data_IF_264583250284
#
_entry.id   IF_264583250284
#
_cell.length_a   1.000
_cell.length_b   1.000
_cell.length_c   1.000
_cell.angle_alpha   90.00
_cell.angle_beta   90.00
_cell.angle_gamma   90.00
#
_symmetry.space_group_name_H-M   'P 1'
#
loop_
_entity.id
_entity.type
_entity.pdbx_description
1 polymer ?
#
# COMPACT_ATOMS: atom_id res chain seq x y z
N UNK A 1 -55.41 -10.31 0.70
CA UNK A 1 -55.01 -8.74 -0.15
C UNK A 1 -54.63 -7.66 0.62
N UNK A 2 -53.91 -6.99 0.65
CA UNK A 2 -53.75 -5.35 1.41
C UNK A 2 -52.45 -6.24 2.95
N UNK A 3 -50.84 -6.07 2.53
CA UNK A 3 -49.92 -4.80 2.67
C UNK A 3 -49.33 -4.60 3.64
N UNK A 4 -48.48 -4.54 3.93
CA UNK A 4 -47.21 -4.06 4.40
C UNK A 4 -47.08 -2.98 5.81
N UNK A 5 -46.21 -2.55 6.50
CA UNK A 5 -45.48 -2.84 7.82
C UNK A 5 -44.70 -1.85 8.84
N UNK A 6 -44.21 -2.35 9.63
CA UNK A 6 -43.09 -1.62 10.68
C UNK A 6 -42.47 -0.59 10.97
N UNK A 7 -42.91 -0.65 12.15
CA UNK A 7 -41.80 -0.42 13.28
C UNK A 7 -40.81 0.60 12.99
N UNK A 8 -40.65 1.91 13.89
CA UNK A 8 -40.04 2.99 14.33
C UNK A 8 -39.90 2.56 15.89
N UNK A 9 -38.33 2.27 15.86
CA UNK A 9 -37.79 1.98 17.60
C UNK A 9 -37.51 3.81 18.12
N UNK A 10 -38.41 4.18 19.40
CA UNK A 10 -37.88 5.38 20.22
C UNK A 10 -36.59 5.15 21.03
N UNK A 11 -35.88 5.72 20.58
CA UNK A 11 -34.57 5.87 21.05
C UNK A 11 -34.81 6.64 23.22
N UNK A 12 -33.76 6.22 23.54
CA UNK A 12 -33.93 5.92 25.02
C UNK A 12 -32.80 7.37 25.32
N UNK A 13 -33.75 8.66 25.76
CA UNK A 13 -32.30 9.60 26.20
C UNK A 13 -31.73 9.63 27.09
N UNK A 14 -30.98 9.64 28.21
CA UNK A 14 -30.74 9.31 29.16
C UNK A 14 -29.70 11.01 29.79
N UNK A 15 -30.14 11.77 30.31
CA UNK A 15 -30.28 12.53 30.97
C UNK A 15 -28.68 13.52 31.52
N UNK A 16 -28.25 14.44 31.05
CA UNK A 16 -27.15 15.36 31.76
C UNK A 16 -27.74 16.51 32.48
N UNK A 17 -28.16 16.16 33.67
CA UNK A 17 -28.04 17.18 34.99
C UNK A 17 -26.29 17.63 34.60
N UNK A 18 -26.23 18.90 35.16
CA UNK A 18 -26.44 20.18 35.94
C UNK A 18 -25.42 21.22 36.07
N UNK A 19 -25.86 22.51 35.87
CA UNK A 19 -25.22 23.39 36.47
C UNK A 19 -25.19 25.04 35.61
N UNK A 20 -26.46 25.92 35.57
CA UNK A 20 -26.47 27.00 34.82
C UNK A 20 -26.19 27.94 36.05
N UNK A 21 -25.78 29.11 35.77
CA UNK A 21 -25.82 30.50 36.17
C UNK A 21 -26.70 31.54 35.77
N UNK A 22 -27.18 32.38 35.86
CA UNK A 22 -28.53 33.41 35.51
C UNK A 22 -28.04 34.67 34.71
N UNK A 23 -29.10 34.79 33.35
CA UNK A 23 -28.79 36.40 33.41
C UNK A 23 -27.88 36.78 32.99
N UNK A 24 -28.07 37.36 31.84
CA UNK A 24 -27.51 38.44 31.01
C UNK A 24 -28.45 38.95 29.77
N UNK A 25 -29.22 39.45 29.93
CA UNK A 25 -30.31 40.13 29.10
C UNK A 25 -30.55 40.09 27.44
N UNK A 26 -31.62 39.53 26.86
CA UNK A 26 -31.65 40.07 25.03
C UNK A 26 -31.29 41.45 25.31
N UNK A 27 -31.03 42.12 24.21
CA UNK A 27 -31.39 42.83 22.52
C UNK A 27 -30.84 42.09 21.52
N UNK A 28 -31.55 41.50 20.85
CA UNK A 28 -31.64 41.01 19.17
C UNK A 28 -31.17 42.50 18.54
N UNK A 29 -29.78 43.14 18.39
CA UNK A 29 -29.86 43.86 17.49
C UNK A 29 -29.33 43.86 15.85
N UNK A 30 -30.75 43.94 15.15
CA UNK A 30 -31.02 42.99 14.20
C UNK A 30 -30.70 43.90 12.74
N UNK A 31 -29.03 43.88 13.02
CA UNK A 31 -28.25 44.55 12.04
C UNK A 31 -26.93 43.73 11.93
N UNK A 32 -26.77 42.45 12.12
CA UNK A 32 -25.60 41.75 11.60
C UNK A 32 -25.74 39.99 11.34
N UNK A 33 -26.68 40.74 10.08
CA UNK A 33 -27.12 39.46 9.28
C UNK A 33 -26.38 39.98 7.81
N UNK A 34 -25.40 40.09 7.93
CA UNK A 34 -24.66 39.72 6.23
C UNK A 34 -22.96 39.49 6.37
N UNK A 35 -22.64 39.80 7.72
CA UNK A 35 -21.28 39.64 7.75
C UNK A 35 -21.12 38.26 8.51
N UNK A 36 -21.25 37.20 9.26
CA UNK A 36 -21.68 36.03 9.31
C UNK A 36 -21.51 34.95 8.80
N UNK A 37 -21.66 35.03 7.19
CA UNK A 37 -21.65 34.01 5.76
C UNK A 37 -20.16 33.85 5.71
N UNK A 38 -19.61 35.15 5.51
CA UNK A 38 -18.19 35.31 4.85
C UNK A 38 -17.18 34.64 5.62
N UNK A 39 -17.17 34.68 7.10
CA UNK A 39 -15.73 33.98 8.20
C UNK A 39 -16.27 32.41 8.02
N UNK A 40 -17.71 31.81 7.86
CA UNK A 40 -17.97 30.30 8.16
C UNK A 40 -17.73 29.57 6.86
N UNK A 41 -17.97 30.89 5.65
CA UNK A 41 -17.11 29.71 4.38
C UNK A 41 -15.72 30.22 4.32
N UNK A 42 -14.96 30.95 4.59
CA UNK A 42 -13.47 31.12 4.30
C UNK A 42 -12.70 30.09 5.63
N UNK A 43 -13.05 29.92 7.10
CA UNK A 43 -12.88 28.72 8.16
C UNK A 43 -13.06 27.73 7.15
N UNK A 44 -14.16 27.19 6.52
CA UNK A 44 -14.23 25.83 5.71
C UNK A 44 -13.60 25.95 4.69
N UNK A 45 -13.73 26.72 3.95
CA UNK A 45 -12.03 26.66 3.25
C UNK A 45 -10.76 26.38 3.45
N UNK A 46 -10.41 27.17 4.65
CA UNK A 46 -8.98 26.87 5.25
C UNK A 46 -8.64 25.91 5.59
N UNK A 47 -10.29 24.81 6.14
CA UNK A 47 -10.03 23.49 6.23
C UNK A 47 -9.67 22.48 5.11
N UNK A 48 -10.43 23.13 3.88
CA UNK A 48 -10.53 22.48 2.26
C UNK A 48 -8.61 22.78 2.17
N UNK A 49 -8.15 23.62 2.03
CA UNK A 49 -6.72 23.88 1.65
C UNK A 49 -6.17 23.09 2.72
N UNK A 50 -6.22 23.09 3.70
CA UNK A 50 -5.44 22.86 4.89
C UNK A 50 -5.15 20.78 4.60
N UNK A 51 -6.08 20.08 3.75
CA UNK A 51 -6.22 18.90 3.05
C UNK A 51 -4.74 18.51 2.26
N UNK A 52 -3.76 19.10 2.69
CA UNK A 52 -2.10 18.78 2.56
C UNK A 52 -2.22 17.50 1.24
N UNK A 53 -1.63 18.27 0.15
CA UNK A 53 -0.80 16.94 -0.89
C UNK A 53 -0.28 16.22 -0.01
N UNK A 54 -0.14 14.99 0.90
CA UNK A 54 0.27 14.23 1.54
C UNK A 54 0.83 13.48 0.19
N UNK A 55 2.29 13.71 0.29
CA UNK A 55 3.58 12.93 -0.74
C UNK A 55 3.36 11.43 -0.33
N UNK A 56 2.24 10.91 -0.39
CA UNK A 56 2.55 9.57 0.51
C UNK A 56 3.57 8.22 -0.66
N UNK A 57 3.98 7.79 -0.24
CA UNK A 57 5.18 7.04 -1.07
C UNK A 57 3.38 5.98 -1.59
N UNK A 58 3.34 5.69 -2.91
CA UNK A 58 2.43 5.01 -2.98
C UNK A 58 2.97 3.84 -4.64
N UNK A 59 2.35 2.91 -4.30
CA UNK A 59 2.48 1.49 -4.84
C UNK A 59 0.95 1.08 -5.67
N UNK A 60 0.62 1.01 -6.65
CA UNK A 60 -0.95 0.75 -7.12
C UNK A 60 -0.98 0.12 -7.97
N UNK A 61 -1.12 -1.30 -7.87
CA UNK A 61 -1.33 -2.48 -8.67
C UNK A 61 -2.85 -2.39 -9.64
N UNK A 62 -2.86 -2.65 -10.88
CA UNK A 62 -4.09 -2.80 -12.00
C UNK A 62 -3.79 -3.70 -12.78
N UNK A 63 -4.58 -3.90 -13.85
CA UNK A 63 -4.55 -5.24 -14.95
C UNK A 63 -5.19 -6.40 -14.09
N UNK A 64 -5.29 -6.54 -13.05
CA UNK A 64 -5.87 -7.81 -12.41
C UNK A 64 -7.68 -7.77 -13.42
N UNK A 65 -7.85 -9.44 -13.11
CA UNK A 65 -9.00 -9.72 -13.97
C UNK A 65 -9.58 -11.59 -14.11
N UNK A 66 -11.01 -11.62 -14.50
CA UNK A 66 -11.08 -13.03 -14.77
C UNK A 66 -10.86 -13.53 -15.62
N UNK A 67 -9.82 -14.89 -15.93
CA UNK A 67 -9.08 -14.99 -16.66
C UNK A 67 -9.38 -16.80 -16.77
N UNK A 68 -9.95 -17.23 -18.32
CA UNK A 68 -10.13 -18.80 -18.28
C UNK A 68 -8.67 -19.74 -17.83
N UNK A 69 -8.63 -21.03 -17.25
CA UNK A 69 -7.48 -21.49 -17.36
C UNK A 69 -6.59 -21.63 -18.71
N UNK A 70 -5.57 -21.46 -18.72
CA UNK A 70 -4.45 -21.53 -20.14
C UNK A 70 -4.28 -20.01 -20.39
N UNK A 71 -5.20 -18.93 -20.11
CA UNK A 71 -5.30 -17.51 -20.45
C UNK A 71 -3.95 -16.69 -19.81
N UNK A 72 -3.84 -15.94 -21.00
CA UNK A 72 -2.38 -14.68 -20.57
C UNK A 72 -3.44 -13.23 -19.88
N UNK A 73 -2.44 -12.80 -18.66
CA UNK A 73 -2.83 -11.85 -18.08
C UNK A 73 -1.44 -10.78 -17.70
N UNK A 74 -1.70 -9.70 -17.86
CA UNK A 74 -0.86 -8.44 -17.48
C UNK A 74 -0.95 -7.60 -16.20
N UNK A 75 -0.52 -7.88 -15.16
CA UNK A 75 -0.51 -6.77 -14.02
C UNK A 75 0.65 -5.78 -14.54
N UNK A 76 0.22 -4.67 -13.79
CA UNK A 76 0.84 -3.47 -13.70
C UNK A 76 1.01 -3.19 -12.39
N UNK A 77 1.98 -2.19 -11.83
CA UNK A 77 2.29 -1.59 -10.50
C UNK A 77 2.72 -0.16 -10.90
N UNK A 78 2.47 0.91 -10.36
CA UNK A 78 2.78 2.29 -10.64
C UNK A 78 3.06 2.60 -9.19
N UNK A 79 4.74 2.80 -9.49
CA UNK A 79 5.29 3.92 -8.39
C UNK A 79 5.08 5.02 -8.05
N UNK A 80 4.94 6.12 -6.92
CA UNK A 80 5.17 7.30 -6.85
C UNK A 80 5.82 7.26 -5.57
N UNK A 81 6.08 8.88 -5.15
CA UNK A 81 6.82 9.79 -3.82
C UNK A 81 7.74 8.61 -3.39
N UNK A 82 9.03 8.06 -4.60
CA UNK A 82 10.00 7.47 -4.74
C UNK A 82 10.85 7.52 -6.05
N UNK A 83 12.55 7.23 -5.86
CA UNK A 83 13.26 7.29 -6.72
C UNK A 83 13.08 5.29 -7.04
N UNK A 84 12.00 4.95 -7.66
CA UNK A 84 11.73 3.59 -8.19
C UNK A 84 12.41 3.36 -9.18
N UNK A 85 13.78 4.16 -9.95
CA UNK A 85 14.69 2.77 -10.48
C UNK A 85 16.08 2.64 -9.74
N UNK A 86 15.75 3.13 -8.20
CA UNK A 86 17.05 2.87 -7.10
C UNK A 86 16.42 1.49 -6.51
N UNK A 87 15.21 1.25 -6.93
CA UNK A 87 15.24 -0.23 -5.71
C UNK A 87 14.74 -1.41 -6.74
N UNK A 88 15.15 -2.58 -6.19
CA UNK A 88 14.62 -3.58 -6.36
C UNK A 88 13.28 -3.48 -6.49
N UNK A 89 12.65 -4.54 -7.48
CA UNK A 89 11.20 -4.58 -7.16
C UNK A 89 10.69 -6.15 -6.84
N UNK A 90 9.82 -6.37 -6.08
CA UNK A 90 9.37 -7.58 -6.14
C UNK A 90 7.91 -7.88 -6.48
N UNK A 91 7.48 -9.14 -6.89
CA UNK A 91 6.09 -9.67 -7.20
C UNK A 91 5.91 -10.60 -5.67
N UNK A 92 4.59 -10.33 -4.88
CA UNK A 92 4.15 -11.15 -4.28
C UNK A 92 2.52 -11.74 -4.22
N UNK A 93 2.52 -12.82 -3.85
CA UNK A 93 1.37 -12.97 -4.39
C UNK A 93 0.46 -13.61 -2.98
N UNK A 94 -0.59 -13.40 -2.56
CA UNK A 94 -1.32 -14.48 -1.20
C UNK A 94 -3.00 -14.75 -1.93
N UNK A 95 -2.64 -16.52 -2.10
CA UNK A 95 -3.97 -16.94 -2.30
C UNK A 95 -5.11 -16.91 -1.08
N UNK A 96 -6.24 -17.69 -1.39
CA UNK A 96 -7.58 -17.55 -0.62
C UNK A 96 -7.06 -18.70 0.41
N UNK A 97 -6.73 -17.87 2.01
CA UNK A 97 -6.67 -18.49 3.42
C UNK A 97 -5.16 -19.44 3.55
N UNK A 98 -4.43 -18.91 2.61
CA UNK A 98 -2.43 -18.86 2.56
C UNK A 98 -1.87 -17.58 3.36
N UNK A 99 -0.33 -17.63 3.23
CA UNK A 99 -0.02 -16.53 3.71
C UNK A 99 0.65 -15.84 2.00
N UNK A 100 1.98 -15.11 2.29
CA UNK A 100 1.99 -14.39 1.26
C UNK A 100 3.51 -14.98 0.96
N UNK A 101 3.21 -15.53 -0.94
CA UNK A 101 4.14 -16.09 -1.15
C UNK A 101 4.96 -15.02 -2.22
N UNK A 102 6.30 -15.20 -2.27
CA UNK A 102 6.95 -14.21 -3.10
C UNK A 102 7.47 -14.79 -4.68
N UNK A 103 6.81 -14.09 -5.39
CA UNK A 103 6.49 -14.67 -6.94
C UNK A 103 7.28 -14.34 -8.14
N UNK A 104 8.06 -12.94 -8.05
CA UNK A 104 9.54 -12.79 -8.64
C UNK A 104 10.39 -11.28 -8.38
N UNK A 105 11.43 -11.11 -8.75
CA UNK A 105 12.00 -10.33 -8.37
C UNK A 105 12.86 -9.42 -9.44
N UNK A 106 13.36 -8.37 -9.83
CA UNK A 106 14.06 -7.73 -10.69
C UNK A 106 14.45 -6.92 -9.83
N UNK A 107 16.10 -7.05 -10.56
CA UNK A 107 17.12 -5.65 -9.56
C UNK A 107 16.30 -3.98 -10.16
N UNK A 108 17.60 -2.79 -9.95
CA UNK A 108 17.35 -1.83 -9.94
C UNK A 108 17.44 -2.00 -11.14
N UNK A 109 18.52 -2.16 -12.03
CA UNK A 109 19.02 -2.16 -13.55
C UNK A 109 18.29 -3.09 -14.29
N UNK A 110 17.13 -3.67 -14.23
CA UNK A 110 16.50 -4.39 -14.70
C UNK A 110 16.84 -6.16 -15.65
N UNK A 111 18.50 -5.78 -15.41
CA UNK A 111 19.47 -6.79 -15.93
C UNK A 111 19.10 -8.17 -15.56
N UNK A 112 18.61 -8.36 -14.25
CA UNK A 112 18.57 -9.42 -13.25
C UNK A 112 17.46 -10.29 -12.75
N UNK A 113 17.19 -11.07 -13.07
CA UNK A 113 15.22 -11.35 -13.08
C UNK A 113 15.41 -12.84 -12.41
N UNK A 114 14.21 -12.62 -10.96
CA UNK A 114 14.50 -14.17 -10.32
C UNK A 114 13.28 -14.59 -10.16
N UNK A 115 12.47 -16.10 -10.39
CA UNK A 115 11.10 -16.34 -10.17
C UNK A 115 11.29 -17.79 -8.82
N UNK A 116 9.99 -18.02 -8.36
CA UNK A 116 9.63 -18.94 -7.77
C UNK A 116 9.38 -20.34 -9.14
N UNK A 117 9.83 -21.29 -8.40
CA UNK A 117 9.68 -22.38 -8.79
C UNK A 117 8.14 -23.05 -10.01
N UNK A 118 7.52 -22.56 -8.94
CA UNK A 118 5.80 -22.36 -9.79
C UNK A 118 5.58 -22.12 -10.61
N UNK A 119 6.32 -20.39 -10.84
CA UNK A 119 6.40 -19.91 -12.35
C UNK A 119 7.05 -19.73 -13.22
N UNK A 120 8.18 -20.34 -13.37
CA UNK A 120 9.49 -20.22 -13.85
C UNK A 120 8.85 -20.69 -15.21
N UNK A 121 9.47 -19.91 -16.54
CA UNK A 121 8.91 -20.01 -17.76
C UNK A 121 7.22 -20.10 -17.77
N UNK A 122 6.72 -19.13 -17.06
CA UNK A 122 4.94 -18.83 -17.42
C UNK A 122 4.72 -17.60 -17.10
N UNK A 123 5.97 -16.98 -16.27
CA UNK A 123 5.58 -15.52 -15.72
C UNK A 123 6.48 -14.87 -16.11
N UNK A 124 6.97 -13.39 -16.31
CA UNK A 124 7.85 -12.39 -16.45
C UNK A 124 7.85 -11.18 -16.30
N UNK A 125 8.85 -11.34 -15.47
CA UNK A 125 8.64 -9.47 -14.92
C UNK A 125 9.70 -8.81 -15.76
N UNK A 126 8.96 -7.18 -15.83
CA UNK A 126 9.63 -6.69 -16.31
C UNK A 126 9.54 -4.80 -15.94
N UNK A 127 10.13 -4.06 -16.17
CA UNK A 127 10.44 -2.59 -15.62
C UNK A 127 10.54 -1.60 -16.55
N UNK A 128 9.66 -0.57 -16.40
CA UNK A 128 9.85 0.59 -16.96
C UNK A 128 9.91 1.89 -16.26
N UNK A 129 11.45 2.15 -16.15
CA UNK A 129 11.81 3.51 -15.19
C UNK A 129 11.27 5.16 -15.75
N UNK A 130 10.98 5.19 -16.69
CA UNK A 130 10.73 6.30 -17.45
C UNK A 130 9.25 6.41 -16.96
N UNK A 131 8.36 5.25 -16.60
CA UNK A 131 6.61 5.23 -16.10
C UNK A 131 6.65 4.74 -14.48
N UNK A 132 7.92 4.96 -14.13
CA UNK A 132 8.27 4.17 -12.40
C UNK A 132 7.07 2.93 -12.83
N UNK A 133 7.00 2.07 -13.66
CA UNK A 133 6.13 1.04 -13.77
C UNK A 133 6.81 -0.09 -14.01
N UNK A 134 6.17 -1.33 -12.99
CA UNK A 134 6.52 -2.85 -12.92
C UNK A 134 5.54 -3.65 -13.64
N UNK A 135 5.83 -4.36 -14.27
CA UNK A 135 4.85 -5.76 -15.01
C UNK A 135 5.36 -6.73 -14.68
N UNK A 136 4.01 -7.81 -14.65
CA UNK A 136 3.97 -8.81 -14.38
C UNK A 136 3.26 -9.59 -15.89
N UNK A 137 3.89 -10.46 -16.65
CA UNK A 137 3.16 -11.15 -18.06
C UNK A 137 3.00 -12.01 -17.37
N UNK A 138 1.78 -12.51 -17.55
CA UNK A 138 1.47 -14.23 -17.02
C UNK A 138 0.58 -14.68 -17.65
N UNK A 139 1.73 -16.01 -18.60
CA UNK A 139 0.84 -17.22 -19.74
C UNK A 139 0.91 -18.41 -19.08
N UNK A 140 -0.23 -18.92 -19.67
CA UNK A 140 -0.82 -19.82 -18.88
C UNK A 140 -0.88 -19.49 -17.93
N UNK A 141 -2.07 -19.31 -17.53
CA UNK A 141 -2.70 -19.33 -15.86
C UNK A 141 -3.10 -20.55 -15.75
N UNK A 142 -3.08 -20.85 -14.21
CA UNK A 142 -3.70 -22.10 -13.81
C UNK A 142 -4.30 -21.97 -12.79
N UNK A 143 -5.56 -22.48 -12.11
CA UNK A 143 -6.41 -22.31 -11.04
C UNK A 143 -5.57 -21.86 -9.73
N UNK A 144 -4.40 -22.32 -9.43
CA UNK A 144 -3.32 -22.45 -8.24
C UNK A 144 -2.80 -21.17 -8.56
N UNK A 145 -2.74 -20.17 -9.49
CA UNK A 145 -2.44 -18.77 -9.55
C UNK A 145 -3.48 -17.87 -8.92
N UNK A 146 -4.60 -18.24 -9.02
CA UNK A 146 -5.60 -17.70 -8.29
C UNK A 146 -5.25 -16.78 -6.71
N UNK A 147 -4.96 -15.80 -6.77
CA UNK A 147 -4.31 -15.27 -5.22
C UNK A 147 -4.60 -13.51 -6.04
N UNK A 148 -4.08 -12.56 -4.75
CA UNK A 148 -3.88 -10.86 -4.83
C UNK A 148 -2.87 -11.21 -4.98
N UNK A 149 -2.61 -10.06 -6.07
CA UNK A 149 -0.80 -10.11 -6.41
C UNK A 149 -0.84 -8.70 -5.66
N UNK A 150 0.51 -8.01 -5.01
CA UNK A 150 0.93 -6.91 -4.49
C UNK A 150 2.67 -6.86 -4.89
N UNK A 151 2.96 -5.60 -5.69
CA UNK A 151 4.11 -4.87 -5.68
C UNK A 151 4.66 -4.68 -4.47
N UNK A 152 6.22 -4.88 -4.30
CA UNK A 152 6.85 -4.30 -2.72
C UNK A 152 8.38 -3.71 -3.68
N UNK A 153 9.01 -2.62 -3.02
CA UNK A 153 10.28 -2.38 -3.16
C UNK A 153 11.03 -3.25 -1.79
N UNK A 154 12.05 -3.53 -2.36
CA UNK A 154 13.05 -3.68 -1.68
C UNK A 154 14.14 -2.95 -0.94
N UNK A 155 13.45 -2.04 -0.17
CA UNK A 155 13.99 -1.81 1.06
C UNK A 155 14.64 -1.93 1.48
N UNK A 156 16.66 -1.89 1.27
CA UNK A 156 17.60 -2.23 1.91
C UNK A 156 17.33 -1.35 3.08
N UNK A 157 16.65 -2.94 4.12
CA UNK A 157 17.21 -2.29 5.45
C UNK A 157 18.22 -2.75 5.65
N UNK A 158 19.24 -1.50 5.41
CA UNK A 158 19.88 -1.09 6.48
C UNK A 158 20.59 -2.10 7.41
N UNK A 159 21.30 -3.12 7.47
CA UNK A 159 21.40 -3.92 8.73
C UNK A 159 20.65 -3.09 9.69
N UNK A 160 19.41 -3.71 10.23
CA UNK A 160 18.89 -3.12 11.13
C UNK A 160 19.52 -3.95 12.88
N UNK A 161 21.08 -3.43 13.39
CA UNK A 161 21.63 -3.47 14.41
C UNK A 161 20.61 -3.43 15.37
N UNK A 162 19.34 -4.08 15.69
CA UNK A 162 18.58 -3.82 16.77
C UNK A 162 19.35 -3.81 18.13
N UNK A 163 19.67 -2.53 19.00
CA UNK A 163 20.50 -2.03 20.26
C UNK A 163 19.60 -3.34 21.14
N UNK A 164 20.42 -4.73 21.33
CA UNK A 164 20.31 -5.62 22.04
C UNK A 164 21.43 -5.93 22.58
N UNK A 165 22.21 -5.67 23.07
CA UNK A 165 23.48 -6.05 24.31
C UNK A 165 23.88 -7.32 24.03
N UNK A 166 24.58 -7.33 22.67
CA UNK A 166 25.14 -8.62 22.32
C UNK A 166 26.72 -8.13 21.66
N UNK A 167 27.75 -8.72 22.53
CA UNK A 167 29.35 -8.11 21.71
C UNK A 167 29.55 -8.12 20.40
N UNK A 168 29.96 -7.10 19.43
CA UNK A 168 30.43 -6.81 18.48
C UNK A 168 30.70 -7.95 17.74
N UNK A 169 30.30 -8.88 16.45
CA UNK A 169 31.17 -9.83 15.84
C UNK A 169 32.28 -9.10 15.35
N UNK A 170 33.46 -9.70 15.25
CA UNK A 170 34.62 -9.20 14.71
C UNK A 170 34.56 -9.23 13.27
N UNK A 171 35.04 -8.53 12.47
CA UNK A 171 35.46 -8.30 11.22
C UNK A 171 36.23 -10.09 11.02
N UNK A 172 36.32 -10.57 10.48
CA UNK A 172 36.78 -11.61 9.19
C UNK A 172 36.92 -11.36 8.17
N UNK A 173 37.80 -10.36 8.09
CA UNK A 173 38.43 -9.64 6.67
C UNK A 173 39.77 -10.36 6.23
N UNK A 174 39.67 -11.45 5.46
CA UNK A 174 40.81 -12.20 4.45
C UNK A 174 40.49 -12.86 3.79
N UNK A 175 41.28 -12.37 2.69
CA UNK A 175 41.33 -12.85 1.35
C UNK A 175 42.22 -14.17 1.06
N UNK A 176 41.72 -14.95 0.25
CA UNK A 176 42.28 -16.02 -0.40
C UNK A 176 43.50 -16.33 -0.22
N UNK A 177 43.36 -17.81 -0.27
CA UNK A 177 44.49 -18.72 -0.75
C UNK A 177 44.70 -19.97 -0.90
N UNK A 178 44.92 -20.62 -1.96
CA UNK A 178 45.14 -22.00 -3.14
C UNK A 178 43.48 -23.08 -3.04
N UNK A 179 43.39 -23.45 -4.03
CA UNK A 179 42.87 -24.20 -4.45
C UNK A 179 43.83 -25.46 -3.82
N UNK A 180 42.52 -26.79 -4.35
CA UNK A 180 43.07 -28.10 -3.92
C UNK A 180 42.84 -28.94 -5.16
N UNK A 181 43.99 -29.40 -5.86
CA UNK A 181 43.76 -30.13 -7.23
C UNK A 181 43.42 -31.57 -6.62
N UNK A 182 42.32 -32.29 -7.15
CA UNK A 182 42.53 -33.38 -7.25
C UNK A 182 41.16 -33.80 -8.42
N UNK A 183 41.41 -34.57 -9.56
CA UNK A 183 40.90 -35.14 -10.46
C UNK A 183 41.88 -36.08 -11.32
N UNK A 184 41.57 -37.11 -11.41
CA UNK A 184 42.75 -38.02 -11.59
C UNK A 184 44.09 -38.09 -12.18
#
# INVERSE_FOLDING_TARGET
>A
MKTSPALTLLLWERNPSLGIPRDFHSVISTEDRRLTMEFRLSWVFLVAVLKGVQCEVQLVESGGGLVQPGGSLRLSCAASGFSFSSYGMSWVRQAPGKGLEWVSAINTGGGSTWYTDSVKGRFTISRENAKNTLYLQMDSLRAEDTAVYYCAGDTVRGGQCEPRHKPPCRDAGGNQLQGALRTH
#
